data_IF_477619580623
#
_entry.id   IF_477619580623
#
_cell.length_a   1.000
_cell.length_b   1.000
_cell.length_c   1.000
_cell.angle_alpha   90.00
_cell.angle_beta   90.00
_cell.angle_gamma   90.00
#
_symmetry.space_group_name_H-M   'P 1'
#
loop_
_entity.id
_entity.type
_entity.pdbx_description
1 polymer ?
#
# COMPACT_ATOMS: atom_id res chain seq x y z
N UNK A 1 15.77 46.81 28.83
CA UNK A 1 16.12 47.63 28.10
C UNK A 1 15.42 47.01 26.77
N UNK A 2 14.54 47.71 25.95
CA UNK A 2 14.58 49.02 25.22
C UNK A 2 15.59 48.73 24.56
N UNK A 3 15.25 48.60 22.46
CA UNK A 3 14.87 49.11 21.69
C UNK A 3 16.10 49.78 21.22
N UNK A 4 16.13 49.30 19.68
CA UNK A 4 17.54 49.90 18.86
C UNK A 4 17.57 49.31 17.56
N UNK A 5 16.35 49.86 16.59
CA UNK A 5 16.56 49.94 15.28
C UNK A 5 17.09 51.43 15.02
N UNK A 6 18.04 51.66 13.82
CA UNK A 6 17.20 51.71 12.55
C UNK A 6 17.95 51.11 11.66
N UNK A 7 17.05 50.85 10.15
CA UNK A 7 17.41 51.49 9.06
C UNK A 7 18.34 51.39 8.04
N UNK A 8 18.68 50.62 6.99
CA UNK A 8 19.56 50.69 5.75
C UNK A 8 19.30 49.76 4.45
N UNK A 9 18.36 50.17 3.82
CA UNK A 9 18.43 49.65 2.18
C UNK A 9 19.48 49.57 0.99
N UNK A 10 19.81 48.84 0.78
CA UNK A 10 20.30 48.81 -0.46
C UNK A 10 19.74 47.77 -1.33
N UNK A 11 19.66 47.91 -2.89
CA UNK A 11 19.52 46.71 -3.44
C UNK A 11 20.80 46.42 -4.30
N UNK A 12 21.04 45.41 -4.52
CA UNK A 12 22.21 44.63 -6.13
C UNK A 12 21.68 43.24 -5.53
N UNK A 13 21.41 42.56 -6.99
CA UNK A 13 21.12 41.35 -8.03
C UNK A 13 22.39 40.97 -8.14
N UNK A 14 22.74 39.13 -7.88
CA UNK A 14 23.37 38.59 -9.12
C UNK A 14 22.63 37.66 -9.92
N UNK A 15 22.69 37.50 -10.74
CA UNK A 15 22.66 36.59 -12.11
C UNK A 15 22.82 35.04 -11.46
N UNK A 16 21.11 34.41 -12.56
CA UNK A 16 20.61 33.17 -12.16
C UNK A 16 21.79 32.62 -13.70
N UNK A 17 22.77 31.80 -13.31
CA UNK A 17 23.07 31.08 -14.48
C UNK A 17 22.20 29.86 -15.09
N UNK A 18 21.66 30.14 -16.18
CA UNK A 18 20.59 29.03 -16.98
C UNK A 18 21.97 28.32 -18.39
N UNK A 19 21.81 26.94 -17.94
CA UNK A 19 22.46 26.51 -18.63
C UNK A 19 21.31 25.75 -19.97
N UNK A 20 21.14 26.18 -20.94
CA UNK A 20 20.38 25.70 -21.99
C UNK A 20 20.99 24.53 -22.81
N UNK A 21 20.93 23.40 -22.22
CA UNK A 21 21.53 22.65 -23.07
C UNK A 21 20.66 22.15 -24.59
N UNK A 22 20.60 23.20 -25.83
CA UNK A 22 20.12 23.01 -26.90
C UNK A 22 20.93 21.90 -27.68
N UNK A 23 20.04 20.56 -27.46
CA UNK A 23 20.59 19.17 -27.87
C UNK A 23 19.35 18.46 -28.67
N UNK A 24 18.77 18.91 -29.21
CA UNK A 24 17.79 17.88 -30.50
C UNK A 24 16.83 18.43 -31.35
N UNK A 25 17.93 19.77 -31.33
CA UNK A 25 17.22 20.26 -32.85
C UNK A 25 18.02 19.74 -34.43
N UNK A 26 18.87 19.13 -34.38
CA UNK A 26 19.80 18.50 -35.19
C UNK A 26 19.68 17.15 -35.83
N UNK A 27 18.79 16.47 -34.98
CA UNK A 27 18.25 14.74 -35.61
C UNK A 27 17.20 14.79 -36.72
N UNK A 28 16.57 16.01 -37.21
CA UNK A 28 15.33 16.17 -38.05
C UNK A 28 15.70 16.38 -39.01
N UNK A 29 16.55 17.33 -39.86
CA UNK A 29 17.08 17.55 -40.80
C UNK A 29 17.70 16.72 -41.38
N UNK A 30 17.88 15.06 -41.29
CA UNK A 30 18.30 14.30 -41.83
C UNK A 30 17.78 13.33 -42.85
N UNK A 31 16.66 14.19 -43.24
CA UNK A 31 16.12 12.83 -44.35
C UNK A 31 15.41 14.29 -45.37
N UNK A 32 16.46 15.09 -45.63
CA UNK A 32 16.27 15.97 -47.12
C UNK A 32 16.72 14.95 -47.95
N UNK A 33 16.16 14.09 -49.11
CA UNK A 33 17.07 13.69 -50.23
C UNK A 33 17.15 15.08 -50.91
N UNK A 34 18.55 15.41 -51.02
CA UNK A 34 18.47 16.38 -52.13
C UNK A 34 18.43 15.61 -53.80
N UNK A 35 17.51 16.29 -54.46
CA UNK A 35 18.15 15.85 -55.46
C UNK A 35 19.02 16.46 -56.31
N UNK A 36 20.25 15.85 -56.72
CA UNK A 36 21.27 16.75 -57.41
C UNK A 36 20.73 17.17 -59.26
N UNK A 37 20.28 18.36 -59.50
CA UNK A 37 20.60 18.73 -60.73
C UNK A 37 20.88 19.75 -61.15
N UNK A 38 21.95 19.19 -61.77
CA UNK A 38 23.58 19.45 -62.46
C UNK A 38 22.60 20.89 -63.45
N UNK A 39 23.10 21.85 -63.38
CA UNK A 39 22.90 23.08 -64.38
C UNK A 39 23.62 23.13 -65.13
N UNK A 40 23.57 23.06 -66.41
CA UNK A 40 23.90 23.56 -67.70
C UNK A 40 22.86 23.99 -68.81
N UNK A 41 23.30 24.93 -69.47
CA UNK A 41 22.47 25.70 -70.58
C UNK A 41 21.47 25.84 -71.44
N UNK A 42 21.31 27.21 -71.57
CA UNK A 42 19.78 27.69 -71.53
C UNK A 42 19.25 27.64 -73.05
N UNK A 43 17.83 27.06 -72.93
CA UNK A 43 17.02 27.63 -73.97
C UNK A 43 15.93 27.65 -73.55
N UNK A 44 15.14 28.49 -74.39
CA UNK A 44 13.29 29.20 -73.77
C UNK A 44 12.22 27.63 -73.76
N UNK A 45 11.39 27.73 -72.82
CA UNK A 45 9.68 27.28 -73.12
C UNK A 45 9.65 25.77 -72.41
N UNK A 46 9.62 25.81 -71.00
CA UNK A 46 8.31 25.38 -70.55
C UNK A 46 8.02 25.46 -69.11
N UNK A 47 7.15 25.85 -68.67
CA UNK A 47 6.79 26.28 -67.30
C UNK A 47 7.20 25.05 -66.05
N UNK A 48 7.92 25.53 -64.83
CA UNK A 48 8.69 24.13 -64.14
C UNK A 48 7.21 24.11 -62.82
N UNK A 49 6.56 22.67 -63.41
CA UNK A 49 6.14 22.18 -62.82
C UNK A 49 6.90 21.52 -61.73
N UNK A 50 6.27 21.93 -60.60
CA UNK A 50 7.27 20.91 -59.18
C UNK A 50 7.06 19.44 -59.36
N UNK A 51 7.90 18.93 -59.35
CA UNK A 51 8.17 17.09 -59.22
C UNK A 51 6.82 16.72 -58.66
N UNK A 52 6.55 16.27 -59.83
CA UNK A 52 4.75 15.54 -58.99
C UNK A 52 5.30 14.49 -58.59
N UNK A 53 5.19 14.58 -56.98
CA UNK A 53 5.11 12.90 -56.40
C UNK A 53 4.05 12.41 -56.89
N UNK A 54 4.22 11.38 -57.29
CA UNK A 54 3.22 9.74 -57.80
C UNK A 54 2.36 9.86 -56.93
N UNK A 55 1.01 9.54 -57.68
CA UNK A 55 -0.66 9.45 -56.79
C UNK A 55 -0.58 8.27 -55.77
N UNK A 56 0.40 7.02 -56.33
CA UNK A 56 0.38 6.07 -55.18
C UNK A 56 1.30 6.39 -54.21
N UNK A 57 2.28 7.23 -54.28
CA UNK A 57 2.98 7.78 -53.10
C UNK A 57 2.26 8.54 -52.01
N UNK A 58 1.30 9.62 -52.63
CA UNK A 58 0.77 10.40 -51.83
C UNK A 58 -0.66 9.56 -50.94
N UNK A 59 -0.94 8.21 -51.86
CA UNK A 59 -1.82 7.29 -51.30
C UNK A 59 -1.34 6.82 -49.65
N UNK A 60 -0.05 6.23 -50.42
CA UNK A 60 0.90 5.43 -49.52
C UNK A 60 1.08 6.59 -48.44
N UNK A 61 1.36 7.91 -47.97
CA UNK A 61 1.84 8.91 -47.10
C UNK A 61 0.29 8.68 -46.45
N UNK A 62 -0.92 9.02 -47.17
CA UNK A 62 -2.68 9.31 -46.32
C UNK A 62 -2.19 8.63 -45.99
N UNK A 63 -2.65 6.99 -45.91
CA UNK A 63 -2.80 5.94 -45.33
C UNK A 63 -1.81 5.49 -44.33
N UNK A 64 -0.86 6.40 -43.94
CA UNK A 64 0.52 6.01 -43.17
C UNK A 64 0.15 7.08 -42.03
N UNK A 65 -0.53 8.05 -42.61
CA UNK A 65 -1.00 9.07 -42.07
C UNK A 65 -2.13 9.12 -40.69
N UNK A 66 -3.11 8.61 -41.36
CA UNK A 66 -4.36 7.54 -40.60
C UNK A 66 -3.97 6.63 -39.79
N UNK A 67 -3.11 5.66 -40.52
CA UNK A 67 -2.71 4.89 -39.20
C UNK A 67 -1.89 5.03 -37.97
N UNK A 68 -0.64 6.25 -38.15
CA UNK A 68 -0.64 7.05 -37.02
C UNK A 68 -1.63 7.88 -36.12
N UNK A 69 -1.91 8.31 -36.92
CA UNK A 69 -3.33 8.80 -36.23
C UNK A 69 -4.44 7.94 -35.08
N UNK A 70 -4.64 7.29 -36.08
CA UNK A 70 -5.62 5.87 -35.13
C UNK A 70 -5.01 5.33 -34.42
N UNK A 71 -3.71 5.19 -34.48
CA UNK A 71 -2.52 4.63 -32.94
C UNK A 71 -2.71 5.62 -31.87
N UNK A 72 -2.50 7.11 -32.67
CA UNK A 72 -2.76 8.18 -31.28
C UNK A 72 -3.87 8.60 -30.73
N UNK A 73 -4.82 7.98 -30.86
CA UNK A 73 -6.12 8.17 -30.99
C UNK A 73 -6.87 6.90 -30.25
N UNK A 74 -6.23 5.59 -30.26
CA UNK A 74 -6.43 4.66 -29.64
C UNK A 74 -5.68 4.42 -28.40
N UNK A 75 -4.22 4.71 -28.20
CA UNK A 75 -3.27 4.85 -26.93
C UNK A 75 -4.03 6.25 -26.09
N UNK A 76 -4.98 7.12 -26.57
CA UNK A 76 -5.07 8.19 -25.44
C UNK A 76 -6.63 8.05 -25.00
N UNK A 77 -7.36 6.76 -25.76
CA UNK A 77 -8.75 6.42 -25.45
C UNK A 77 -8.19 5.59 -24.35
N UNK A 78 -7.10 4.45 -24.44
CA UNK A 78 -6.90 3.48 -23.30
C UNK A 78 -6.32 3.95 -22.06
N UNK A 79 -5.64 5.39 -22.49
CA UNK A 79 -4.99 6.19 -21.38
C UNK A 79 -6.31 6.85 -20.02
N UNK A 80 -7.20 7.18 -20.96
CA UNK A 80 -8.47 7.77 -20.60
C UNK A 80 -9.80 6.57 -20.37
N UNK A 81 -9.63 5.11 -20.20
CA UNK A 81 -9.91 4.01 -19.93
C UNK A 81 -9.09 3.80 -18.56
N UNK A 82 -8.13 3.74 -18.33
CA UNK A 82 -7.09 2.98 -17.62
C UNK A 82 -7.22 4.22 -16.46
N UNK A 83 -7.28 5.75 -16.80
CA UNK A 83 -7.54 6.52 -15.62
C UNK A 83 -9.08 6.85 -14.95
N UNK A 84 -9.94 6.61 -15.93
CA UNK A 84 -11.40 6.50 -15.40
C UNK A 84 -11.57 5.00 -14.24
N UNK A 85 -11.27 4.16 -14.74
CA UNK A 85 -11.13 2.60 -14.04
C UNK A 85 -10.07 2.98 -12.98
N UNK A 86 -9.42 3.79 -12.88
CA UNK A 86 -8.49 4.16 -11.86
C UNK A 86 -9.10 5.05 -10.41
N UNK A 87 -9.77 5.86 -11.43
CA UNK A 87 -10.58 6.83 -10.49
C UNK A 87 -12.32 6.05 -9.70
N UNK A 88 -12.53 5.29 -10.41
CA UNK A 88 -13.75 4.25 -9.91
C UNK A 88 -13.85 3.43 -9.19
N UNK A 89 -12.23 2.70 -9.08
CA UNK A 89 -11.44 1.64 -8.27
C UNK A 89 -11.21 2.73 -6.77
N UNK A 90 -10.71 3.67 -6.87
CA UNK A 90 -9.75 4.42 -6.02
C UNK A 90 -11.24 4.92 -5.01
N UNK A 91 -12.28 5.20 -6.05
CA UNK A 91 -13.59 6.10 -4.59
C UNK A 91 -14.22 4.16 -4.25
N UNK A 92 -14.61 3.56 -4.50
CA UNK A 92 -15.25 2.36 -4.38
C UNK A 92 -14.39 1.69 -3.37
N UNK A 93 -13.05 1.06 -3.64
CA UNK A 93 -12.70 0.27 -2.66
C UNK A 93 -12.65 1.17 -0.90
N UNK A 94 -12.17 2.22 -1.11
CA UNK A 94 -11.71 3.08 0.41
C UNK A 94 -13.05 2.86 1.49
N UNK A 95 -13.96 2.89 0.73
CA UNK A 95 -15.81 2.92 1.18
C UNK A 95 -16.02 1.71 1.88
N UNK A 96 -15.67 0.38 0.83
CA UNK A 96 -16.09 -0.91 1.21
C UNK A 96 -15.31 -1.17 2.21
N UNK A 97 -13.36 -0.72 2.18
CA UNK A 97 -12.75 -1.02 3.33
C UNK A 97 -13.21 -0.67 4.60
N UNK A 98 -13.63 0.25 4.55
CA UNK A 98 -14.19 1.40 5.34
C UNK A 98 -15.42 0.96 5.81
N UNK A 99 -16.25 0.09 5.48
CA UNK A 99 -17.66 -1.01 5.31
C UNK A 99 -16.79 -2.15 6.87
N UNK A 100 -16.09 -2.52 5.69
CA UNK A 100 -16.04 -4.14 6.18
C UNK A 100 -14.81 -4.11 7.27
N UNK A 101 -14.11 -2.85 7.76
CA UNK A 101 -13.67 -2.78 8.73
C UNK A 101 -14.73 -2.11 10.12
N UNK A 102 -15.22 -1.66 9.57
CA UNK A 102 -16.42 -1.22 10.31
C UNK A 102 -17.32 -2.38 11.48
N UNK A 103 -17.75 -3.35 10.57
CA UNK A 103 -18.52 -4.38 10.26
C UNK A 103 -17.41 -5.07 11.39
N UNK A 104 -16.20 -5.50 11.34
CA UNK A 104 -15.18 -6.43 12.00
C UNK A 104 -14.73 -5.75 13.26
N UNK A 105 -14.68 -4.57 13.79
CA UNK A 105 -14.65 -3.60 14.86
C UNK A 105 -15.91 -4.18 15.55
N UNK A 106 -17.00 -3.98 14.95
CA UNK A 106 -18.68 -4.34 16.09
C UNK A 106 -18.71 -5.69 16.31
N UNK A 107 -18.41 -6.46 14.92
CA UNK A 107 -18.23 -7.91 15.42
C UNK A 107 -16.80 -8.62 17.01
N UNK A 108 -15.90 -7.48 16.79
CA UNK A 108 -14.77 -7.99 17.95
C UNK A 108 -15.13 -7.47 19.47
N UNK A 109 -16.43 -6.66 19.23
CA UNK A 109 -16.72 -5.48 20.19
C UNK A 109 -18.31 -6.43 21.05
N UNK A 110 -18.54 -7.10 19.99
CA UNK A 110 -19.56 -8.09 20.26
C UNK A 110 -18.92 -8.92 21.13
N UNK A 111 -17.90 -9.84 20.54
CA UNK A 111 -17.18 -11.04 21.13
C UNK A 111 -16.80 -10.61 22.02
N UNK A 112 -16.39 -9.53 22.45
CA UNK A 112 -15.64 -8.64 24.27
C UNK A 112 -16.87 -9.09 24.92
N UNK A 113 -18.42 -8.98 24.51
CA UNK A 113 -19.35 -8.90 25.74
C UNK A 113 -19.88 -10.30 25.93
N UNK A 114 -19.89 -11.10 24.27
CA UNK A 114 -20.64 -11.98 24.93
C UNK A 114 -20.35 -13.01 24.37
N UNK A 115 -18.76 -13.11 23.55
CA UNK A 115 -18.15 -14.15 23.29
C UNK A 115 -17.33 -15.08 24.37
N UNK A 116 -17.16 -16.80 23.92
CA UNK A 116 -16.57 -17.14 24.63
C UNK A 116 -14.94 -16.89 24.56
N UNK A 117 -14.30 -16.87 25.75
CA UNK A 117 -13.25 -16.17 26.18
C UNK A 117 -11.88 -17.36 25.85
N UNK A 118 -10.69 -16.68 25.64
CA UNK A 118 -9.85 -17.64 25.10
C UNK A 118 -8.58 -16.58 25.93
N UNK A 119 -8.02 -17.54 26.78
CA UNK A 119 -6.57 -16.93 27.87
C UNK A 119 -5.43 -17.46 27.07
N UNK A 120 -4.07 -16.46 26.99
CA UNK A 120 -3.24 -17.37 26.29
C UNK A 120 -2.38 -17.11 27.72
N UNK A 121 -1.96 -17.65 28.38
CA UNK A 121 -0.62 -17.94 29.31
C UNK A 121 0.23 -17.29 29.36
N UNK A 122 0.76 -16.29 29.49
CA UNK A 122 2.23 -15.83 29.36
C UNK A 122 3.25 -15.38 30.75
N UNK A 123 3.02 -16.27 31.45
CA UNK A 123 3.87 -16.60 33.08
C UNK A 123 5.01 -17.45 32.66
N UNK A 124 5.22 -18.39 31.71
CA UNK A 124 6.40 -19.09 31.57
C UNK A 124 7.34 -17.96 30.66
N UNK A 125 6.97 -16.30 30.05
CA UNK A 125 7.87 -15.95 29.07
C UNK A 125 9.07 -15.19 29.48
N UNK A 126 9.48 -15.66 31.27
CA UNK A 126 10.77 -15.02 31.47
C UNK A 126 11.77 -16.68 31.31
N UNK A 127 11.33 -17.54 31.24
CA UNK A 127 12.19 -18.76 30.44
C UNK A 127 12.54 -18.91 29.11
N UNK A 128 12.09 -18.08 28.27
CA UNK A 128 12.59 -18.13 26.72
C UNK A 128 13.40 -17.34 26.55
N UNK A 129 14.06 -17.43 25.38
CA UNK A 129 15.21 -16.76 24.76
C UNK A 129 14.49 -15.26 23.83
N UNK A 130 15.42 -14.59 23.54
CA UNK A 130 14.75 -13.57 22.69
C UNK A 130 14.33 -14.06 21.34
N UNK A 131 14.80 -15.05 20.85
CA UNK A 131 14.20 -15.56 19.89
C UNK A 131 12.92 -16.56 20.05
N UNK A 132 12.98 -16.86 21.17
CA UNK A 132 11.37 -17.92 21.07
C UNK A 132 10.11 -16.34 21.44
N UNK A 133 10.92 -15.34 22.22
CA UNK A 133 9.89 -14.32 22.15
C UNK A 133 9.84 -13.39 21.21
N UNK A 134 10.30 -13.62 20.01
CA UNK A 134 9.72 -13.14 19.20
C UNK A 134 9.04 -13.79 18.00
N UNK A 135 9.34 -14.99 18.37
CA UNK A 135 8.33 -16.28 17.61
C UNK A 135 6.91 -15.94 18.02
N UNK A 136 6.96 -16.03 19.87
CA UNK A 136 5.52 -16.27 20.57
C UNK A 136 4.95 -14.63 19.81
N UNK A 137 5.51 -13.47 19.79
CA UNK A 137 4.94 -12.18 19.21
C UNK A 137 4.61 -12.49 18.11
N UNK A 138 5.29 -12.69 17.46
CA UNK A 138 4.47 -13.37 16.00
C UNK A 138 3.32 -14.70 15.85
N UNK A 139 3.54 -15.36 16.70
CA UNK A 139 2.30 -15.98 17.19
C UNK A 139 0.84 -15.24 17.52
N UNK A 140 0.84 -14.40 18.87
CA UNK A 140 -0.01 -13.75 19.07
C UNK A 140 -0.65 -12.85 18.10
N UNK A 141 0.54 -12.20 16.80
CA UNK A 141 0.04 -11.50 16.21
C UNK A 141 -0.92 -12.35 14.90
N UNK A 142 -0.52 -13.60 14.89
CA UNK A 142 -1.28 -14.80 13.70
C UNK A 142 -2.81 -15.06 14.42
N UNK A 143 -2.65 -15.41 15.88
CA UNK A 143 -3.92 -15.41 16.61
C UNK A 143 -5.07 -14.10 16.29
N UNK A 144 -4.39 -13.08 16.77
CA UNK A 144 -5.34 -12.06 16.76
C UNK A 144 -5.80 -12.08 15.01
N UNK A 145 -4.79 -11.89 14.11
CA UNK A 145 -5.35 -11.98 13.00
C UNK A 145 -6.45 -12.89 12.35
N UNK A 146 -6.25 -13.93 12.76
CA UNK A 146 -7.20 -14.86 12.83
C UNK A 146 -8.51 -15.07 13.50
N UNK A 147 -8.72 -14.54 14.53
CA UNK A 147 -9.49 -14.05 15.14
C UNK A 147 -10.50 -13.28 14.74
N UNK A 148 -9.89 -12.05 14.11
CA UNK A 148 -10.11 -10.70 13.17
C UNK A 148 -11.14 -11.51 12.58
N UNK A 149 -10.74 -12.33 11.51
CA UNK A 149 -11.86 -13.05 10.40
C UNK A 149 -12.66 -14.00 10.52
N UNK A 150 -12.06 -14.71 11.73
CA UNK A 150 -13.35 -16.23 12.56
C UNK A 150 -14.38 -14.92 12.22
N UNK A 151 -15.99 -15.71 11.95
CA UNK A 151 -17.18 -15.45 11.94
C UNK A 151 -17.75 -15.03 13.62
N UNK A 152 -17.06 -15.76 14.40
CA UNK A 152 -17.56 -15.50 15.69
C UNK A 152 -16.34 -15.70 16.36
N UNK A 153 -15.94 -14.23 16.60
CA UNK A 153 -14.48 -13.96 17.41
C UNK A 153 -14.92 -14.46 19.00
N UNK A 154 -13.46 -14.90 19.43
CA UNK A 154 -12.81 -14.78 20.49
C UNK A 154 -12.85 -13.81 21.24
N UNK A 155 -13.02 -13.48 22.67
CA UNK A 155 -12.60 -12.58 23.28
C UNK A 155 -11.25 -12.80 23.91
N UNK A 156 -10.18 -12.46 23.34
CA UNK A 156 -9.25 -12.67 23.69
C UNK A 156 -8.50 -11.89 24.73
N UNK A 157 -7.53 -13.09 25.53
CA UNK A 157 -6.88 -12.39 26.98
C UNK A 157 -5.52 -12.68 26.67
N UNK A 158 -4.46 -11.62 27.35
CA UNK A 158 -3.21 -11.72 27.55
C UNK A 158 -3.13 -11.74 28.99
N UNK A 159 -2.84 -13.36 29.45
CA UNK A 159 -2.55 -13.07 30.88
C UNK A 159 -1.29 -12.85 31.27
N UNK A 160 -1.18 -12.57 32.59
CA UNK A 160 0.12 -12.67 33.33
C UNK A 160 1.14 -11.89 32.33
N UNK A 161 0.67 -10.91 31.62
CA UNK A 161 1.54 -9.93 30.68
C UNK A 161 1.51 -8.62 31.47
N UNK A 162 3.22 -8.53 31.63
CA UNK A 162 3.10 -7.10 32.09
C UNK A 162 3.94 -6.08 31.22
N UNK A 163 3.33 -4.69 31.35
CA UNK A 163 4.10 -3.74 30.26
C UNK A 163 4.87 -3.47 30.17
N UNK A 164 6.26 -4.10 31.46
CA UNK A 164 7.34 -4.04 31.22
C UNK A 164 7.81 -5.31 30.75
N UNK A 165 6.94 -6.47 30.69
CA UNK A 165 8.14 -7.67 30.15
C UNK A 165 8.72 -7.41 28.95
N UNK A 166 9.57 -8.26 28.44
CA UNK A 166 10.59 -8.69 27.20
C UNK A 166 9.12 -8.96 26.19
N UNK A 167 8.06 -9.65 26.29
CA UNK A 167 7.48 -9.99 25.61
C UNK A 167 6.37 -9.12 25.02
N UNK A 168 5.95 -7.73 26.09
CA UNK A 168 5.34 -7.45 25.81
C UNK A 168 6.09 -6.17 25.14
N UNK A 169 7.32 -5.41 25.22
CA UNK A 169 7.70 -4.68 24.21
C UNK A 169 8.38 -5.28 22.98
N UNK A 170 8.42 -6.32 22.68
CA UNK A 170 8.56 -6.91 21.46
C UNK A 170 7.55 -7.31 20.89
N UNK A 171 6.06 -7.35 21.49
CA UNK A 171 4.33 -7.46 20.96
C UNK A 171 4.99 -5.90 19.81
N UNK A 172 4.76 -5.40 21.15
CA UNK A 172 4.77 -3.29 20.60
C UNK A 172 5.49 -3.21 19.32
N UNK A 173 6.85 -3.52 19.23
CA UNK A 173 8.05 -3.56 18.47
C UNK A 173 7.40 -4.12 16.88
N UNK A 174 7.02 -5.34 17.18
CA UNK A 174 6.75 -6.10 15.81
C UNK A 174 5.03 -6.25 15.45
N UNK A 175 4.66 -5.72 15.81
CA UNK A 175 2.91 -6.00 16.07
C UNK A 175 2.36 -4.63 15.72
N UNK A 176 2.46 -3.98 14.32
CA UNK A 176 2.03 -3.39 13.96
C UNK A 176 0.45 -2.20 14.51
N UNK A 177 0.50 -1.46 15.58
CA UNK A 177 -1.05 -1.55 16.50
C UNK A 177 -1.54 -2.49 17.40
N UNK A 178 -0.76 -3.14 18.05
CA UNK A 178 -0.86 -4.32 19.12
C UNK A 178 -1.42 -3.19 20.08
N UNK A 179 -1.17 -2.08 20.46
CA UNK A 179 -2.34 -1.12 21.55
C UNK A 179 -3.22 -0.62 21.10
N UNK A 180 -4.04 -0.99 19.79
CA UNK A 180 -5.38 -1.10 19.35
C UNK A 180 -5.90 -1.93 18.93
N UNK A 181 -5.29 -3.79 19.47
CA UNK A 181 -5.83 -4.89 19.26
C UNK A 181 -6.96 -4.52 20.29
N UNK A 182 -8.45 -5.24 19.87
CA UNK A 182 -9.23 -5.08 20.48
C UNK A 182 -9.30 -6.94 21.84
N UNK A 183 -8.30 -6.94 22.47
CA UNK A 183 -8.36 -7.76 23.45
C UNK A 183 -8.40 -7.03 24.43
N UNK A 184 -7.83 -8.08 25.80
CA UNK A 184 -7.63 -7.49 27.05
C UNK A 184 -6.22 -7.95 27.51
N UNK A 185 -5.58 -7.38 28.01
CA UNK A 185 -3.89 -7.21 28.26
C UNK A 185 -3.90 -7.18 30.10
N UNK A 186 -3.27 -8.43 31.14
CA UNK A 186 -3.52 -8.27 31.81
C UNK A 186 -2.49 -9.14 32.77
N UNK A 187 -2.20 -8.51 33.77
CA UNK A 187 -0.56 -8.61 34.95
C UNK A 187 -1.30 -9.88 35.31
N UNK A 188 -2.61 -10.10 35.52
CA UNK A 188 -3.15 -11.27 36.76
C UNK A 188 -2.96 -12.25 35.99
N UNK A 189 -3.04 -13.72 36.82
CA UNK A 189 -3.40 -14.82 36.32
C UNK A 189 -4.97 -15.34 35.31
N UNK A 190 -5.29 -16.07 34.56
CA UNK A 190 -6.33 -16.97 34.11
C UNK A 190 -6.96 -17.15 35.47
N UNK A 191 -6.85 -18.12 35.91
CA UNK A 191 -7.28 -18.44 37.40
C UNK A 191 -7.70 -17.75 38.50
N UNK A 192 -6.80 -16.40 38.74
CA UNK A 192 -7.68 -14.86 39.53
C UNK A 192 -8.74 -14.41 38.55
N UNK A 193 -8.80 -14.69 37.60
CA UNK A 193 -9.54 -13.67 36.78
C UNK A 193 -11.02 -14.40 36.55
N UNK A 194 -11.04 -15.52 36.22
CA UNK A 194 -12.16 -16.49 36.30
C UNK A 194 -12.51 -17.32 37.31
N UNK A 195 -13.50 -17.79 37.69
CA UNK A 195 -13.38 -19.22 38.31
C UNK A 195 -13.43 -20.39 37.74
N UNK A 196 -12.32 -21.43 38.81
CA UNK A 196 -11.65 -22.21 38.34
C UNK A 196 -12.39 -23.46 37.45
N UNK A 197 -13.93 -23.84 37.83
CA UNK A 197 -15.20 -24.93 37.20
C UNK A 197 -15.17 -24.64 35.84
N UNK A 198 -14.70 -22.87 35.60
CA UNK A 198 -15.38 -22.05 33.83
C UNK A 198 -14.08 -22.14 33.44
N UNK A 199 -13.33 -22.63 33.48
CA UNK A 199 -12.03 -22.40 32.54
C UNK A 199 -10.91 -24.25 32.41
N UNK A 200 -10.72 -24.27 31.03
CA UNK A 200 -10.28 -25.58 30.20
C UNK A 200 -9.22 -24.84 30.39
N UNK A 201 -7.96 -26.18 30.60
CA UNK A 201 -6.71 -26.18 29.95
C UNK A 201 -6.36 -26.94 28.73
N UNK A 202 -5.91 -26.30 27.39
CA UNK A 202 -5.38 -26.86 26.40
C UNK A 202 -4.34 -27.60 26.94
N UNK A 203 -4.33 -28.46 26.47
CA UNK A 203 -2.74 -29.25 26.89
C UNK A 203 -2.87 -30.46 25.65
N UNK A 204 -1.60 -30.59 25.63
CA UNK A 204 -1.40 -32.08 24.51
C UNK A 204 -1.54 -33.34 25.30
N UNK A 205 -0.98 -32.96 26.68
CA UNK A 205 -0.68 -34.47 27.30
C UNK A 205 -2.17 -34.62 28.08
N UNK A 206 -3.65 -33.72 27.64
CA UNK A 206 -4.76 -34.19 28.00
C UNK A 206 -5.42 -35.47 27.61
N UNK A 207 -5.85 -36.24 28.31
CA UNK A 207 -6.88 -37.49 28.24
C UNK A 207 -7.87 -37.44 26.98
N UNK A 208 -8.70 -36.36 27.28
CA UNK A 208 -9.61 -36.05 26.35
C UNK A 208 -9.47 -35.27 25.63
N UNK A 209 -9.76 -34.78 24.05
CA UNK A 209 -9.60 -34.17 23.31
C UNK A 209 -11.13 -33.04 23.12
N UNK A 210 -10.80 -31.56 23.17
CA UNK A 210 -12.35 -30.79 23.39
C UNK A 210 -12.98 -31.07 22.05
N UNK A 211 -14.37 -31.51 21.98
CA UNK A 211 -15.37 -31.61 21.27
C UNK A 211 -15.97 -31.03 20.54
N UNK A 212 -16.19 -29.96 21.38
CA UNK A 212 -17.31 -28.39 21.62
C UNK A 212 -16.62 -27.77 22.20
N UNK A 213 -16.47 -26.30 22.01
CA UNK A 213 -16.71 -25.25 22.99
C UNK A 213 -17.70 -24.34 23.47
N UNK A 214 -18.02 -25.17 24.05
CA UNK A 214 -19.26 -24.87 25.50
C UNK A 214 -19.20 -24.14 26.09
N UNK A 215 -17.62 -24.20 26.80
CA UNK A 215 -17.09 -23.44 28.12
C UNK A 215 -17.28 -21.98 28.09
N UNK A 216 -16.98 -21.50 28.88
CA UNK A 216 -16.71 -19.93 29.26
C UNK A 216 -15.20 -19.48 29.08
N UNK A 217 -14.17 -20.10 29.37
CA UNK A 217 -12.89 -19.85 29.33
C UNK A 217 -12.02 -20.96 28.69
N UNK A 218 -11.16 -20.65 27.85
CA UNK A 218 -9.92 -22.25 27.79
C UNK A 218 -8.89 -20.87 27.86
N UNK A 219 -7.77 -22.01 28.40
CA UNK A 219 -6.25 -21.63 28.57
C UNK A 219 -5.34 -22.05 27.86
N UNK A 220 -4.56 -21.25 26.97
CA UNK A 220 -2.99 -21.97 25.88
C UNK A 220 -1.77 -22.15 26.66
N UNK A 221 -1.17 -22.85 26.88
CA UNK A 221 0.16 -22.81 27.21
C UNK A 221 1.32 -22.87 25.51
#
# INVERSE_FOLDING_TARGET
>A
CLQGMPAGMAHTKPETSEVQLNGTSELMDLLHIDVETDAVDTKPGREDLPCSVSRNVLRKQRHWEKQVAAKKSRRKEEKLRRKMNRELESASVPFLCRVMKAITKERLAEARSTGLKLCVDLSMTDCMSDKEISRLAGQLRRLYGSNKKATRPFHLFLTDLREDSRLYRECVRMNDGFLNYTMDITDESCLNLFPPESVVYLTPDAEEGVKRFEQRCFKLD
#
